data_IF_438079850459
#
_entry.id   IF_438079850459
#
_cell.length_a   1.000
_cell.length_b   1.000
_cell.length_c   1.000
_cell.angle_alpha   90.00
_cell.angle_beta   90.00
_cell.angle_gamma   90.00
#
_symmetry.space_group_name_H-M   'P 1'
#
loop_
_entity.id
_entity.type
_entity.pdbx_description
1 polymer ?
#
# COMPACT_ATOMS: atom_id res chain seq x y z
N UNK A 1 -4.86 -12.00 -13.62
CA UNK A 1 -4.22 -11.33 -12.05
C UNK A 1 -3.64 -12.65 -11.74
N UNK A 2 -1.97 -12.03 -11.41
CA UNK A 2 -1.40 -13.17 -10.95
C UNK A 2 -0.36 -12.56 -9.61
N UNK A 3 0.22 -13.01 -8.66
CA UNK A 3 0.43 -12.77 -7.49
C UNK A 3 1.95 -11.18 -8.13
N UNK A 4 2.24 -10.76 -9.04
CA UNK A 4 3.03 -9.48 -9.61
C UNK A 4 1.78 -8.82 -10.26
N UNK A 5 0.98 -9.52 -10.58
CA UNK A 5 -0.07 -8.06 -11.39
C UNK A 5 -1.52 -7.87 -10.64
N UNK A 6 -1.78 -7.44 -9.23
CA UNK A 6 -2.96 -7.40 -8.58
C UNK A 6 -3.78 -6.67 -9.14
N UNK A 7 -4.08 -5.60 -10.05
CA UNK A 7 -4.83 -5.18 -10.93
C UNK A 7 -4.29 -4.76 -12.15
N UNK A 8 -5.02 -4.08 -13.13
CA UNK A 8 -5.02 -3.59 -14.23
C UNK A 8 -5.04 -2.01 -14.35
N UNK A 9 -3.93 -1.25 -15.18
CA UNK A 9 -4.23 -0.17 -15.46
C UNK A 9 -5.18 0.41 -16.43
N UNK A 10 -5.65 1.49 -16.16
CA UNK A 10 -6.76 2.32 -17.13
C UNK A 10 -6.46 3.99 -17.03
N UNK A 11 -5.79 4.08 -18.03
CA UNK A 11 -5.04 5.46 -18.52
C UNK A 11 -6.14 6.02 -19.45
N UNK A 12 -6.99 7.00 -18.84
CA UNK A 12 -8.55 7.89 -19.32
C UNK A 12 -7.68 9.45 -20.04
N UNK A 13 -7.47 9.54 -21.79
CA UNK A 13 -7.28 10.41 -22.35
C UNK A 13 -8.04 11.35 -22.29
N UNK A 14 -10.14 11.07 -22.32
CA UNK A 14 -11.13 11.54 -22.63
C UNK A 14 -11.88 11.94 -21.63
N UNK A 15 -11.47 11.91 -20.55
CA UNK A 15 -12.45 12.48 -19.73
C UNK A 15 -13.48 11.71 -19.36
N UNK A 16 -13.89 10.27 -19.21
CA UNK A 16 -14.55 9.14 -19.10
C UNK A 16 -14.72 8.96 -17.75
N UNK A 17 -14.37 9.43 -17.02
CA UNK A 17 -14.41 9.18 -15.35
C UNK A 17 -15.80 8.75 -14.97
N UNK A 18 -17.25 9.67 -15.64
CA UNK A 18 -18.36 9.61 -15.27
C UNK A 18 -18.71 8.57 -15.81
N UNK A 19 -18.46 8.31 -16.64
CA UNK A 19 -18.83 6.82 -17.66
C UNK A 19 -18.63 6.22 -17.35
N UNK A 20 -17.26 5.88 -16.58
CA UNK A 20 -16.83 4.26 -15.94
C UNK A 20 -17.37 4.69 -14.59
N UNK A 21 -17.91 5.60 -14.17
CA UNK A 21 -18.69 5.88 -12.74
C UNK A 21 -20.24 5.33 -13.15
N UNK A 22 -20.21 5.76 -13.57
CA UNK A 22 -21.84 5.25 -14.28
C UNK A 22 -22.04 3.58 -14.68
N UNK A 23 -20.93 3.13 -15.37
CA UNK A 23 -21.44 1.76 -15.17
C UNK A 23 -20.83 1.45 -14.53
N UNK A 24 -20.32 0.56 -13.57
CA UNK A 24 -19.82 0.58 -11.92
C UNK A 24 -20.87 0.39 -11.47
N UNK A 25 -21.96 1.70 -11.15
CA UNK A 25 -23.14 1.53 -10.57
C UNK A 25 -24.12 0.82 -11.41
N UNK A 26 -24.23 0.70 -12.49
CA UNK A 26 -24.65 -0.16 -13.10
C UNK A 26 -25.01 -1.56 -13.32
N UNK A 27 -23.80 -1.72 -13.03
CA UNK A 27 -23.27 -3.55 -12.78
C UNK A 27 -23.22 -3.63 -11.20
N UNK A 28 -23.22 -2.86 -10.40
CA UNK A 28 -23.11 -3.61 -8.86
C UNK A 28 -24.05 -3.77 -8.41
N UNK A 29 -25.63 -3.85 -8.81
CA UNK A 29 -26.43 -4.60 -8.03
C UNK A 29 -26.93 -3.70 -7.46
N UNK A 30 -27.54 -4.53 -5.96
CA UNK A 30 -28.03 -3.28 -4.86
C UNK A 30 -27.06 -2.76 -4.08
N UNK A 31 -26.06 -2.69 -4.18
CA UNK A 31 -25.21 -1.78 -3.58
C UNK A 31 -25.14 -0.46 -3.66
N UNK A 32 -24.63 0.72 -2.94
CA UNK A 32 -24.57 1.46 -2.91
C UNK A 32 -23.38 2.00 -4.16
N UNK A 33 -23.37 3.13 -4.75
CA UNK A 33 -21.98 3.29 -6.07
C UNK A 33 -20.96 3.82 -4.83
N UNK A 34 -21.17 3.87 -3.73
CA UNK A 34 -19.83 4.06 -3.00
C UNK A 34 -19.12 2.45 -2.73
N UNK A 35 -19.71 2.11 -2.10
CA UNK A 35 -19.60 0.06 -2.32
C UNK A 35 -18.84 -0.16 -3.48
N UNK A 36 -19.90 -0.08 -4.76
CA UNK A 36 -19.42 -0.77 -5.58
C UNK A 36 -17.63 -0.04 -5.74
N UNK A 37 -17.34 1.18 -6.00
CA UNK A 37 -16.53 1.69 -6.60
C UNK A 37 -15.42 1.50 -5.33
N UNK A 38 -15.61 0.79 -4.38
CA UNK A 38 -14.32 0.92 -3.35
C UNK A 38 -13.87 -1.05 -3.61
N UNK A 39 -15.13 -1.75 -4.41
CA UNK A 39 -14.94 -3.09 -5.08
C UNK A 39 -13.96 -3.28 -6.31
N UNK A 40 -14.34 -2.29 -6.84
CA UNK A 40 -14.19 -2.33 -9.20
C UNK A 40 -12.69 -1.24 -9.25
N UNK A 41 -12.37 -0.11 -7.80
CA UNK A 41 -11.50 0.44 -7.69
C UNK A 41 -10.25 0.43 -6.59
N UNK A 42 -9.04 0.52 -7.16
CA UNK A 42 -8.25 0.95 -6.54
C UNK A 42 -8.17 1.75 -5.24
N UNK A 43 -7.64 1.93 -4.21
CA UNK A 43 -7.56 3.08 -3.01
C UNK A 43 -6.67 4.60 -4.06
N UNK A 44 -7.27 5.34 -3.93
CA UNK A 44 -6.53 6.87 -4.10
C UNK A 44 -4.92 6.81 -3.65
N UNK A 45 -3.75 7.09 -4.33
CA UNK A 45 -2.48 7.15 -3.96
C UNK A 45 -2.41 7.77 -2.27
N UNK A 46 -3.38 8.86 -2.12
CA UNK A 46 -2.74 9.57 -0.07
C UNK A 46 -3.51 8.21 0.38
N UNK A 47 -4.64 7.49 0.18
CA UNK A 47 -5.06 6.73 1.33
C UNK A 47 -4.31 5.53 1.55
N UNK A 48 -3.57 5.12 0.31
CA UNK A 48 -1.94 4.15 -0.03
C UNK A 48 -0.83 4.51 1.01
N UNK A 49 -0.62 6.00 0.81
CA UNK A 49 0.53 6.01 1.60
C UNK A 49 0.31 6.44 2.91
N UNK A 50 -1.09 6.62 3.41
CA UNK A 50 -1.19 6.60 5.04
C UNK A 50 -1.48 5.17 5.09
N UNK A 51 -2.00 4.13 4.77
CA UNK A 51 -1.83 2.37 5.26
C UNK A 51 -0.11 2.46 5.31
N UNK A 52 0.92 2.99 4.03
CA UNK A 52 2.15 2.67 4.05
C UNK A 52 2.82 3.42 5.60
N UNK A 53 2.73 4.58 5.81
CA UNK A 53 2.94 5.01 6.91
C UNK A 53 2.35 4.38 8.30
N UNK A 54 1.33 4.29 8.21
CA UNK A 54 0.88 3.26 9.51
C UNK A 54 1.84 1.74 9.61
N UNK A 55 1.49 1.01 8.41
CA UNK A 55 2.60 -0.03 8.75
C UNK A 55 3.85 -0.21 8.80
N UNK A 56 4.65 1.01 8.76
CA UNK A 56 6.04 1.36 8.47
C UNK A 56 5.87 1.95 10.52
N UNK A 57 4.79 2.11 10.86
CA UNK A 57 4.97 2.64 12.29
C UNK A 57 4.84 1.32 13.06
N UNK A 58 4.01 0.56 12.74
CA UNK A 58 3.71 -1.04 13.23
C UNK A 58 4.82 -1.72 13.09
N UNK A 59 5.57 -1.88 12.42
CA UNK A 59 7.11 -2.58 12.00
C UNK A 59 7.82 -2.04 13.03
N UNK A 60 7.95 -0.70 13.13
CA UNK A 60 9.10 0.25 14.63
C UNK A 60 8.47 -0.12 15.80
N UNK A 61 7.25 -0.48 16.09
CA UNK A 61 6.81 -0.38 17.49
C UNK A 61 6.69 -2.07 17.58
N UNK A 62 6.79 -2.55 16.65
CA UNK A 62 7.27 -3.97 16.70
C UNK A 62 8.71 -4.44 16.98
N UNK A 63 9.63 -3.93 16.11
CA UNK A 63 11.09 -4.13 16.64
C UNK A 63 11.44 -3.25 17.80
N UNK A 64 11.05 -2.57 18.77
CA UNK A 64 10.75 -1.86 19.70
C UNK A 64 10.43 -2.48 20.89
N UNK A 65 9.37 -3.21 20.56
CA UNK A 65 8.91 -4.12 21.34
C UNK A 65 9.44 -5.42 21.18
N UNK A 66 10.83 -5.82 20.70
CA UNK A 66 11.55 -6.76 20.63
C UNK A 66 12.83 -6.01 21.60
N UNK A 67 12.99 -4.94 21.96
CA UNK A 67 13.89 -4.50 22.21
C UNK A 67 14.99 -4.01 21.39
N UNK A 68 15.07 -4.30 19.80
CA UNK A 68 15.21 -3.92 18.61
C UNK A 68 15.34 -2.16 18.15
N UNK A 69 16.55 -1.50 17.29
CA UNK A 69 15.76 -0.19 16.71
C UNK A 69 14.99 -0.58 15.39
N UNK A 70 14.26 -0.20 14.64
CA UNK A 70 14.19 -0.27 13.47
C UNK A 70 15.13 -0.28 12.04
N UNK A 71 16.02 -0.83 12.16
CA UNK A 71 17.31 -0.86 11.08
C UNK A 71 17.46 -2.21 10.80
N UNK A 72 17.90 -2.64 9.39
CA UNK A 72 18.07 -3.49 8.47
C UNK A 72 18.72 -4.78 9.04
N UNK A 73 20.26 -3.92 10.03
CA UNK A 73 20.63 -5.04 11.07
C UNK A 73 20.22 -5.46 12.10
N UNK A 74 19.88 -4.85 12.58
CA UNK A 74 19.11 -5.54 14.10
C UNK A 74 17.89 -6.50 13.85
N UNK A 75 17.27 -6.85 12.09
CA UNK A 75 16.58 -7.65 12.38
C UNK A 75 17.56 -9.42 12.33
N UNK A 76 19.21 -9.30 12.08
CA UNK A 76 19.59 -10.58 12.07
C UNK A 76 19.48 -10.78 14.39
N UNK A 77 19.16 -9.81 15.47
CA UNK A 77 19.07 -10.51 16.36
C UNK A 77 17.55 -10.54 17.08
N UNK A 78 16.41 -11.07 16.08
CA UNK A 78 15.41 -11.25 16.58
C UNK A 78 15.72 -12.95 17.02
N UNK A 79 14.97 -12.88 18.06
CA UNK A 79 15.18 -14.55 19.10
C UNK A 79 13.39 -14.76 18.43
N UNK A 80 13.62 -16.36 18.44
CA UNK A 80 12.59 -17.36 18.07
C UNK A 80 11.73 -17.28 16.75
N UNK A 81 11.24 -18.26 16.27
CA UNK A 81 11.01 -18.26 15.27
C UNK A 81 9.35 -17.44 14.88
N UNK A 82 8.89 -17.61 16.06
CA UNK A 82 7.71 -16.11 15.99
C UNK A 82 7.82 -15.10 15.76
N UNK A 83 8.76 -14.17 16.18
CA UNK A 83 9.71 -13.23 16.18
C UNK A 83 10.28 -12.83 15.30
N UNK A 84 10.18 -13.79 14.37
CA UNK A 84 11.13 -13.75 12.85
C UNK A 84 9.97 -13.83 11.74
N UNK A 85 8.71 -14.50 12.28
CA UNK A 85 7.84 -14.93 11.38
C UNK A 85 6.79 -13.61 11.27
N UNK A 86 6.63 -12.98 12.88
CA UNK A 86 5.90 -11.93 12.65
C UNK A 86 6.52 -10.90 12.06
N UNK A 87 7.92 -10.37 12.38
CA UNK A 87 9.00 -9.28 11.21
C UNK A 87 8.85 -9.21 9.74
N UNK A 88 8.64 -10.84 9.17
CA UNK A 88 8.80 -10.96 7.90
C UNK A 88 7.47 -10.47 7.55
N UNK A 89 5.91 -10.87 8.37
CA UNK A 89 4.52 -10.46 7.77
C UNK A 89 4.16 -9.24 8.04
N UNK A 90 5.08 -8.18 8.92
CA UNK A 90 5.19 -6.59 9.35
C UNK A 90 5.63 -6.35 7.53
N UNK A 91 7.23 -6.75 7.39
CA UNK A 91 8.08 -6.19 6.13
C UNK A 91 7.38 -6.17 4.81
N UNK A 92 6.50 -7.57 5.00
CA UNK A 92 5.91 -7.98 3.67
C UNK A 92 4.79 -7.06 3.58
N UNK A 93 4.01 -6.35 4.34
CA UNK A 93 3.19 -5.42 4.32
C UNK A 93 3.56 -4.34 3.50
N UNK A 94 4.61 -4.06 4.13
CA UNK A 94 5.08 -2.15 4.04
C UNK A 94 5.32 -2.43 2.53
N UNK A 95 6.29 -3.71 1.99
CA UNK A 95 6.78 -4.28 0.48
C UNK A 95 5.62 -4.18 -0.19
N UNK A 96 4.50 -4.47 -0.35
CA UNK A 96 3.56 -4.70 -0.58
C UNK A 96 3.09 -3.45 -0.61
N UNK A 97 2.76 -2.62 -0.04
CA UNK A 97 2.20 -1.65 -0.51
C UNK A 97 3.03 -0.34 -0.86
N UNK A 98 4.53 -0.71 -0.96
CA UNK A 98 5.30 0.39 -1.64
C UNK A 98 5.16 -0.05 -2.95
N UNK A 99 5.08 -1.75 -3.20
CA UNK A 99 5.18 -1.90 -4.86
C UNK A 99 3.72 -1.43 -5.35
N UNK A 100 2.32 -1.35 -4.61
CA UNK A 100 1.68 -0.99 -5.33
C UNK A 100 1.54 0.64 -5.46
N UNK A 101 1.91 1.13 -4.37
CA UNK A 101 2.61 2.98 -4.85
C UNK A 101 3.07 3.57 -6.39
N UNK A 102 3.99 2.29 -6.65
CA UNK A 102 5.39 1.76 -7.68
C UNK A 102 4.25 1.89 -8.60
N UNK A 103 2.92 1.50 -8.99
CA UNK A 103 2.04 1.21 -9.96
C UNK A 103 1.46 2.75 -10.50
N UNK A 104 1.01 3.67 -9.42
CA UNK A 104 0.22 4.78 -9.57
C UNK A 104 1.02 5.61 -10.35
N UNK A 105 0.74 6.22 -11.47
CA UNK A 105 1.02 6.80 -12.60
C UNK A 105 0.97 8.60 -12.53
N UNK A 106 0.23 8.63 -11.27
CA UNK A 106 -0.52 10.20 -10.77
C UNK A 106 -0.32 10.90 -9.63
N UNK A 107 0.95 10.53 -9.14
CA UNK A 107 1.91 10.75 -7.94
C UNK A 107 2.01 12.18 -7.56
N UNK A 108 1.77 13.24 -7.07
CA UNK A 108 2.40 14.35 -7.32
C UNK A 108 3.85 14.26 -6.62
N UNK A 109 4.13 15.34 -6.47
CA UNK A 109 6.05 15.77 -5.99
C UNK A 109 5.55 15.75 -4.09
N UNK A 110 4.71 16.03 -3.68
CA UNK A 110 4.27 15.82 -2.30
C UNK A 110 3.84 14.36 -1.84
N UNK A 111 3.65 13.17 -2.64
CA UNK A 111 2.82 12.12 -2.63
C UNK A 111 4.47 11.44 -2.71
N UNK A 112 5.27 11.72 -3.77
CA UNK A 112 6.99 11.59 -3.69
C UNK A 112 7.44 11.55 -2.18
N UNK A 113 7.55 13.16 -1.91
CA UNK A 113 7.85 12.85 -1.07
C UNK A 113 7.93 12.95 0.73
N UNK A 114 6.87 12.17 0.72
CA UNK A 114 5.93 11.76 1.59
C UNK A 114 6.61 10.17 1.52
N UNK A 115 6.31 10.03 0.75
CA UNK A 115 7.33 8.09 0.31
C UNK A 115 8.61 8.14 1.18
N UNK A 116 8.95 8.70 0.58
CA UNK A 116 10.58 9.01 0.75
C UNK A 116 11.00 8.90 1.96
N UNK A 117 10.16 9.86 2.80
CA UNK A 117 10.51 10.27 3.78
C UNK A 117 9.77 8.89 5.17
N UNK A 118 8.92 8.06 4.65
CA UNK A 118 8.28 7.15 5.29
C UNK A 118 9.27 5.90 4.58
N UNK A 119 9.72 5.97 3.87
CA UNK A 119 10.67 4.37 3.16
C UNK A 119 11.76 5.22 2.35
N UNK A 120 12.89 5.40 3.06
CA UNK A 120 14.06 6.11 2.41
C UNK A 120 14.23 4.92 1.51
N UNK A 121 15.36 5.56 0.40
CA UNK A 121 15.63 4.39 -0.60
C UNK A 121 16.94 3.90 -0.37
N UNK A 122 17.59 4.24 0.57
CA UNK A 122 18.64 4.16 1.34
C UNK A 122 18.73 3.36 2.54
N UNK A 123 19.28 2.22 3.43
CA UNK A 123 19.72 1.65 4.48
C UNK A 123 20.08 0.44 4.28
#
# INVERSE_FOLDING_TARGET
LNGSKPYGNILDFRQQQDSVDAAIALFSGEKTAEQAREIWLVDKAPVVIQKLETAVQKLDEFMKSQGLSCTPSAVANLKGDAARAAFVTHFKEVQRLKTQLDQYTDLSEDNKATIEQVLPNEN
#
